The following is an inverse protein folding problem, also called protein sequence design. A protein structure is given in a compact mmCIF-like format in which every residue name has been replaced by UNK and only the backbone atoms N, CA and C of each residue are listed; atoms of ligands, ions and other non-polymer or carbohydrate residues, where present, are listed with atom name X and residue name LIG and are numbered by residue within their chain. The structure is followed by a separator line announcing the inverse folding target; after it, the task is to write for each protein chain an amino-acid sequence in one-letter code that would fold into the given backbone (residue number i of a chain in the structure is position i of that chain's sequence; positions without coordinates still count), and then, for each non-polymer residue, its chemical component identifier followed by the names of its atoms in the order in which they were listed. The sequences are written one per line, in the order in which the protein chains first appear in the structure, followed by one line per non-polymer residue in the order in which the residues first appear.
data_IF_866554273321
#
_entry.id   IF_866554273321
#
_cell.length_a   1.000
_cell.length_b   1.000
_cell.length_c   1.000
_cell.angle_alpha   90.00
_cell.angle_beta   90.00
_cell.angle_gamma   90.00
#
_symmetry.space_group_name_H-M   'P 1'
#
loop_
_entity.id
_entity.type
_entity.pdbx_description
1 polymer ?
#
# COMPACT_ATOMS: atom_id res chain seq x y z
N UNK A 1 30.52 9.01 45.39
CA UNK A 1 30.60 10.33 44.88
C UNK A 1 30.37 10.16 43.38
N UNK A 2 30.53 9.01 42.40
CA UNK A 2 29.82 8.86 40.80
C UNK A 2 28.52 8.71 41.14
N UNK A 3 27.84 7.96 42.19
CA UNK A 3 26.15 7.56 42.58
C UNK A 3 25.49 8.59 42.51
N UNK A 4 26.19 9.81 43.08
CA UNK A 4 25.45 10.68 43.98
C UNK A 4 25.58 11.72 42.31
N UNK A 5 26.62 12.11 41.72
CA UNK A 5 26.68 12.84 40.54
C UNK A 5 25.87 12.01 39.45
N UNK A 6 25.74 10.98 39.22
CA UNK A 6 24.63 10.36 38.52
C UNK A 6 23.21 10.75 38.62
N UNK A 7 22.79 10.33 40.31
CA UNK A 7 21.30 10.48 40.73
C UNK A 7 20.95 11.99 40.42
N UNK A 8 22.25 13.02 40.24
CA UNK A 8 21.57 14.76 40.25
C UNK A 8 21.37 14.68 39.28
N UNK A 9 22.52 14.22 38.29
CA UNK A 9 22.14 14.23 36.53
C UNK A 9 20.92 13.88 35.96
N UNK A 10 20.56 12.92 36.59
CA UNK A 10 19.26 12.34 35.80
C UNK A 10 17.94 12.91 36.40
N UNK A 11 17.87 13.67 37.45
CA UNK A 11 17.12 14.90 38.01
C UNK A 11 17.40 16.28 37.39
N UNK A 12 18.25 16.40 36.73
CA UNK A 12 18.14 17.96 36.18
C UNK A 12 17.62 17.16 34.62
N UNK A 13 17.95 16.00 33.91
CA UNK A 13 17.77 15.58 33.12
C UNK A 13 16.27 15.80 32.49
N UNK A 14 15.52 15.11 34.00
CA UNK A 14 13.99 15.25 34.45
C UNK A 14 13.52 16.25 34.68
N UNK A 15 13.55 17.06 35.10
CA UNK A 15 13.46 19.05 35.20
C UNK A 15 13.34 20.13 33.65
N UNK A 16 14.80 19.89 33.00
CA UNK A 16 14.48 19.87 31.33
C UNK A 16 14.00 19.49 30.35
N UNK A 17 13.67 17.89 31.19
CA UNK A 17 12.29 17.50 29.87
C UNK A 17 11.09 17.63 30.52
N UNK A 18 10.80 18.48 31.64
CA UNK A 18 9.83 18.95 31.73
C UNK A 18 9.56 20.49 30.83
N UNK A 19 11.04 21.49 31.12
CA UNK A 19 10.86 22.75 31.06
C UNK A 19 10.22 22.91 29.43
N UNK A 20 11.52 21.54 28.68
CA UNK A 20 11.14 21.40 27.10
C UNK A 20 9.19 21.47 26.50
N UNK A 21 8.62 20.44 27.99
CA UNK A 21 7.55 20.06 27.39
C UNK A 21 6.88 21.35 27.69
N UNK A 22 6.67 21.85 28.86
CA UNK A 22 6.02 23.75 28.30
C UNK A 22 6.58 24.67 27.30
N UNK A 23 7.91 24.66 27.06
CA UNK A 23 8.06 25.31 26.01
C UNK A 23 7.87 25.05 25.01
N UNK A 24 7.15 23.49 24.18
CA UNK A 24 7.20 23.14 23.42
C UNK A 24 5.23 23.77 23.19
N UNK A 25 4.84 23.28 24.51
CA UNK A 25 3.21 23.73 24.66
C UNK A 25 2.65 25.48 23.71
N UNK A 26 3.97 26.22 24.28
CA UNK A 26 3.83 27.70 24.29
C UNK A 26 4.08 28.23 23.02
N UNK A 27 5.34 27.55 22.36
CA UNK A 27 5.67 27.29 20.79
C UNK A 27 4.37 27.22 19.94
N UNK A 28 3.72 25.83 20.64
CA UNK A 28 2.54 25.66 19.69
C UNK A 28 1.39 26.82 19.73
N UNK A 29 1.26 27.09 20.92
CA UNK A 29 0.21 28.56 21.29
C UNK A 29 0.25 29.67 20.47
N UNK A 30 1.68 30.23 20.74
CA UNK A 30 2.00 31.31 19.52
C UNK A 30 2.11 31.01 17.87
N UNK A 31 2.36 29.41 17.78
CA UNK A 31 2.15 29.65 16.33
C UNK A 31 0.89 29.09 15.85
N UNK A 32 -0.18 28.92 16.89
CA UNK A 32 -1.85 28.99 16.51
C UNK A 32 -1.98 30.27 15.50
N UNK A 33 -2.20 29.96 14.77
CA UNK A 33 -3.08 30.87 13.65
C UNK A 33 -4.69 31.62 14.44
N UNK A 34 -4.72 32.67 14.78
CA UNK A 34 -5.80 33.12 15.55
C UNK A 34 -6.53 33.85 14.28
N UNK A 35 -6.24 34.28 13.05
CA UNK A 35 -6.78 35.18 12.43
C UNK A 35 -8.30 35.14 11.96
N UNK A 36 -9.41 35.53 12.41
CA UNK A 36 -10.51 35.21 12.12
C UNK A 36 -11.16 34.75 10.75
N UNK A 37 -10.35 35.07 9.72
CA UNK A 37 -10.69 34.92 8.34
C UNK A 37 -10.11 33.48 7.93
N UNK A 38 -8.96 33.57 8.20
CA UNK A 38 -8.20 32.00 8.37
C UNK A 38 -8.86 31.20 8.65
N UNK A 39 -9.71 30.75 9.61
CA UNK A 39 -10.43 30.45 10.92
C UNK A 39 -11.45 29.54 10.00
N UNK A 40 -11.93 30.55 9.53
CA UNK A 40 -13.65 30.40 8.64
C UNK A 40 -12.96 30.10 7.53
N UNK A 41 -12.02 30.21 6.70
CA UNK A 41 -11.84 29.23 5.48
C UNK A 41 -11.34 28.22 5.59
N UNK A 42 -10.26 27.81 6.38
CA UNK A 42 -10.41 26.79 6.89
C UNK A 42 -11.24 26.07 7.24
N UNK A 43 -12.65 25.91 8.08
CA UNK A 43 -14.09 25.68 8.60
C UNK A 43 -14.76 25.17 7.22
N UNK A 44 -14.28 26.47 6.16
CA UNK A 44 -15.20 26.24 4.95
C UNK A 44 -14.70 25.75 3.97
N UNK A 45 -13.10 25.31 3.85
CA UNK A 45 -12.59 24.13 3.33
C UNK A 45 -12.85 22.60 3.79
N UNK A 46 -12.83 22.70 5.09
CA UNK A 46 -12.93 21.01 5.77
C UNK A 46 -14.34 20.63 5.72
N UNK A 47 -15.70 21.46 5.45
CA UNK A 47 -16.83 21.10 5.04
C UNK A 47 -16.79 20.81 3.50
N UNK A 48 -16.19 21.76 2.42
CA UNK A 48 -16.49 21.74 0.95
C UNK A 48 -15.94 19.97 0.50
N UNK A 49 -14.94 19.70 1.53
CA UNK A 49 -13.96 18.87 1.26
C UNK A 49 -14.95 17.57 1.98
N UNK A 50 -15.72 17.45 2.87
CA UNK A 50 -16.93 16.60 3.72
C UNK A 50 -17.75 16.31 2.43
N UNK A 51 -18.30 17.58 1.69
CA UNK A 51 -19.15 17.48 0.96
C UNK A 51 -18.87 17.13 -0.48
N UNK A 52 -17.51 17.03 -1.18
CA UNK A 52 -17.18 16.33 -2.18
C UNK A 52 -16.82 14.64 -2.06
N UNK A 53 -16.43 14.29 -0.50
CA UNK A 53 -16.39 13.01 -0.24
C UNK A 53 -18.02 12.11 -0.37
N UNK A 54 -19.29 13.08 -0.26
CA UNK A 54 -20.64 12.30 0.71
C UNK A 54 -20.58 12.48 -1.52
N UNK A 55 -20.19 13.34 -2.35
CA UNK A 55 -20.68 13.10 -3.68
C UNK A 55 -19.97 12.25 -4.31
N UNK A 56 -18.71 12.28 -4.03
CA UNK A 56 -17.74 11.27 -4.57
C UNK A 56 -18.55 9.46 -4.05
N UNK A 57 -18.71 9.51 -2.75
CA UNK A 57 -19.30 8.01 -2.38
C UNK A 57 -20.95 7.71 -3.23
N UNK A 58 -21.65 8.81 -3.35
CA UNK A 58 -23.02 8.59 -4.41
C UNK A 58 -23.12 8.46 -5.57
N UNK A 59 -21.91 8.98 -5.93
CA UNK A 59 -21.61 8.77 -7.75
C UNK A 59 -21.48 7.39 -7.53
N UNK A 60 -20.14 6.50 -6.77
CA UNK A 60 -19.73 5.44 -6.53
C UNK A 60 -20.72 4.49 -6.54
N UNK A 61 -22.17 4.69 -5.96
CA UNK A 61 -23.02 4.02 -4.88
C UNK A 61 -23.76 3.42 -6.77
N UNK A 62 -23.77 4.61 -7.40
CA UNK A 62 -24.98 5.04 -8.47
C UNK A 62 -23.82 3.78 -9.41
N UNK A 63 -22.61 3.79 -9.62
CA UNK A 63 -21.78 2.88 -10.47
C UNK A 63 -21.91 1.30 -9.92
N UNK A 64 -21.80 1.27 -8.68
CA UNK A 64 -22.26 -0.16 -8.19
C UNK A 64 -23.88 -0.72 -8.29
N UNK A 65 -24.35 0.23 -8.66
CA UNK A 65 -25.67 -0.07 -8.94
C UNK A 65 -25.91 0.12 -10.91
N UNK A 66 -24.99 0.17 -11.72
CA UNK A 66 -25.16 -0.32 -12.76
C UNK A 66 -24.52 -1.40 -13.31
N UNK A 67 -25.15 -2.02 -14.09
CA UNK A 67 -26.29 -3.51 -14.06
C UNK A 67 -24.35 -3.99 -15.24
N UNK A 68 -23.85 -2.99 -15.68
CA UNK A 68 -22.92 -2.94 -16.75
C UNK A 68 -21.22 -3.35 -15.63
N UNK A 69 -21.38 -2.05 -15.38
CA UNK A 69 -20.11 -2.40 -14.07
C UNK A 69 -20.03 -3.52 -13.53
N UNK A 70 -21.62 -4.28 -13.29
CA UNK A 70 -21.22 -5.31 -12.35
C UNK A 70 -21.02 -7.01 -13.28
N UNK A 71 -21.38 -6.60 -14.30
CA UNK A 71 -20.93 -7.69 -15.67
C UNK A 71 -19.50 -7.42 -15.67
N UNK A 72 -18.60 -6.59 -15.42
CA UNK A 72 -17.28 -6.39 -16.12
C UNK A 72 -16.56 -6.68 -14.76
N UNK A 73 -17.06 -6.17 -13.37
CA UNK A 73 -16.67 -7.45 -12.37
C UNK A 73 -16.80 -8.61 -11.95
N UNK A 74 -17.79 -8.98 -12.48
CA UNK A 74 -18.07 -10.80 -12.66
C UNK A 74 -17.20 -11.24 -13.54
N UNK A 75 -16.98 -10.54 -14.96
CA UNK A 75 -16.24 -10.89 -15.96
C UNK A 75 -14.99 -10.88 -15.33
N UNK A 76 -13.88 -10.05 -14.94
CA UNK A 76 -12.75 -10.19 -14.32
C UNK A 76 -12.33 -10.95 -12.88
N UNK A 77 -13.43 -10.79 -12.11
CA UNK A 77 -13.62 -12.51 -11.07
C UNK A 77 -13.16 -13.53 -11.81
N UNK A 78 -14.06 -14.02 -12.84
CA UNK A 78 -13.73 -15.14 -13.59
C UNK A 78 -12.62 -15.68 -14.54
N UNK A 79 -12.05 -14.28 -14.79
CA UNK A 79 -11.00 -14.29 -15.56
C UNK A 79 -9.86 -14.51 -14.56
N UNK A 80 -9.60 -14.15 -13.52
CA UNK A 80 -8.93 -14.08 -12.31
C UNK A 80 -9.07 -15.42 -11.78
N UNK A 81 -10.19 -16.36 -11.33
CA UNK A 81 -9.81 -17.07 -11.25
C UNK A 81 -9.49 -18.14 -12.08
N UNK A 82 -9.74 -18.63 -13.17
CA UNK A 82 -9.19 -19.35 -14.97
C UNK A 82 -7.94 -18.84 -14.84
N UNK A 83 -7.38 -17.97 -14.38
CA UNK A 83 -5.84 -17.52 -14.34
C UNK A 83 -4.84 -18.02 -13.14
N UNK A 84 -5.69 -18.42 -12.05
CA UNK A 84 -5.48 -18.99 -11.06
C UNK A 84 -5.18 -20.76 -11.07
N UNK A 85 -6.59 -21.14 -11.59
CA UNK A 85 -6.49 -22.45 -11.72
C UNK A 85 -5.60 -22.88 -12.99
N UNK A 86 -5.19 -22.37 -13.82
CA UNK A 86 -4.23 -22.32 -15.03
C UNK A 86 -2.80 -22.13 -14.58
N UNK A 87 -2.22 -21.39 -13.62
CA UNK A 87 -0.98 -20.96 -13.26
C UNK A 87 -0.63 -22.29 -12.24
N UNK A 88 -2.00 -22.94 -10.96
CA UNK A 88 -1.88 -24.46 -10.70
C UNK A 88 -1.76 -24.89 -11.03
N UNK A 89 -2.04 -25.77 -12.74
CA UNK A 89 -1.93 -26.05 -13.50
C UNK A 89 -0.30 -26.55 -14.19
N UNK A 90 -0.21 -25.55 -14.39
CA UNK A 90 1.42 -24.88 -14.85
C UNK A 90 2.40 -25.08 -13.70
N UNK A 91 2.50 -24.64 -12.83
CA UNK A 91 3.29 -25.08 -10.97
C UNK A 91 2.98 -26.38 -11.46
N UNK A 92 2.16 -27.64 -11.12
CA UNK A 92 2.07 -28.86 -11.24
C UNK A 92 2.51 -29.52 -12.18
N UNK A 93 2.83 -28.76 -13.57
CA UNK A 93 3.43 -29.28 -14.44
C UNK A 93 5.31 -29.20 -14.77
N UNK A 94 5.07 -28.13 -14.56
CA UNK A 94 6.67 -27.60 -13.53
C UNK A 94 7.38 -28.85 -12.49
N UNK A 95 6.45 -29.02 -11.67
CA UNK A 95 7.02 -29.77 -10.52
C UNK A 95 7.29 -30.80 -11.27
N UNK A 96 6.82 -31.42 -12.14
CA UNK A 96 7.15 -32.78 -12.93
C UNK A 96 9.01 -32.71 -13.80
N UNK A 97 9.51 -31.61 -14.00
CA UNK A 97 10.25 -31.42 -14.56
C UNK A 97 11.50 -31.73 -14.12
N UNK A 98 12.60 -31.93 -14.86
CA UNK A 98 13.56 -32.50 -13.94
C UNK A 98 14.26 -31.18 -13.40
N UNK A 99 15.32 -31.04 -12.06
CA UNK A 99 15.50 -29.98 -11.44
C UNK A 99 17.03 -29.26 -12.16
N UNK A 100 16.65 -29.10 -13.52
CA UNK A 100 17.69 -27.96 -14.16
C UNK A 100 17.22 -26.98 -14.78
N UNK A 101 18.02 -26.04 -14.99
CA UNK A 101 17.28 -24.79 -15.48
C UNK A 101 16.66 -24.82 -16.96
N UNK A 102 15.53 -24.73 -17.58
CA UNK A 102 14.61 -25.05 -18.91
C UNK A 102 14.38 -24.13 -19.35
N UNK A 103 14.47 -24.00 -20.59
CA UNK A 103 14.09 -22.51 -21.17
C UNK A 103 13.26 -23.18 -22.27
N UNK A 104 11.93 -22.22 -22.96
CA UNK A 104 11.26 -22.36 -24.32
C UNK A 104 10.79 -21.18 -24.54
N UNK A 105 11.11 -21.07 -25.53
CA UNK A 105 10.48 -19.83 -26.69
C UNK A 105 9.51 -19.99 -27.52
N UNK A 106 8.66 -19.66 -27.49
CA UNK A 106 7.13 -19.38 -27.84
C UNK A 106 7.00 -18.26 -28.75
N UNK A 107 6.34 -17.94 -29.94
CA UNK A 107 5.98 -16.79 -30.83
C UNK A 107 4.98 -17.16 -30.65
N UNK A 108 3.97 -15.87 -30.21
CA UNK A 108 2.64 -15.63 -29.34
C UNK A 108 2.42 -14.09 -30.64
N UNK A 109 1.11 -13.83 -31.28
CA UNK A 109 0.43 -12.44 -31.59
C UNK A 109 1.15 -11.54 -30.93
N UNK A 110 1.45 -11.37 -30.00
CA UNK A 110 2.21 -10.34 -29.03
C UNK A 110 3.50 -10.04 -29.21
N UNK A 111 4.09 -11.03 -29.97
CA UNK A 111 5.71 -11.52 -29.63
C UNK A 111 6.03 -12.61 -29.40
N UNK A 112 7.07 -12.44 -29.20
CA UNK A 112 8.25 -13.70 -28.59
C UNK A 112 8.01 -13.74 -26.91
N UNK A 113 7.86 -14.56 -26.19
CA UNK A 113 7.54 -15.15 -25.09
C UNK A 113 8.86 -16.16 -24.67
N UNK A 114 9.64 -15.51 -23.93
CA UNK A 114 10.64 -16.63 -23.26
C UNK A 114 10.51 -16.91 -22.28
N UNK A 115 10.39 -18.61 -21.47
CA UNK A 115 10.01 -18.74 -20.32
C UNK A 115 11.25 -19.57 -19.90
N UNK A 116 11.54 -18.64 -19.02
CA UNK A 116 12.98 -19.22 -17.39
C UNK A 116 12.95 -20.13 -16.44
N UNK A 117 12.49 -21.36 -16.29
CA UNK A 117 12.80 -21.91 -15.20
C UNK A 117 13.63 -22.75 -14.79
N UNK A 118 13.65 -22.32 -12.98
CA UNK A 118 15.13 -22.52 -12.69
C UNK A 118 14.87 -23.68 -11.34
N UNK A 119 15.62 -24.52 -10.54
CA UNK A 119 15.87 -25.22 -9.92
C UNK A 119 14.83 -25.20 -8.51
N UNK A 120 15.15 -24.13 -8.36
CA UNK A 120 14.19 -23.30 -7.33
C UNK A 120 12.87 -22.98 -7.34
N UNK A 121 12.12 -23.86 -8.46
CA UNK A 121 10.57 -23.41 -8.87
C UNK A 121 10.56 -22.02 -8.76
N UNK A 122 11.44 -21.09 -9.51
CA UNK A 122 10.75 -19.48 -9.80
C UNK A 122 10.60 -19.32 -11.45
N UNK A 123 9.27 -19.33 -11.53
CA UNK A 123 9.17 -18.69 -13.26
C UNK A 123 9.34 -17.43 -13.03
N UNK A 124 9.60 -17.17 -14.23
CA UNK A 124 9.97 -15.87 -14.91
C UNK A 124 9.20 -15.76 -16.26
N UNK A 125 7.96 -14.60 -16.29
CA UNK A 125 8.09 -14.31 -17.40
C UNK A 125 8.48 -12.91 -18.23
N UNK A 126 9.07 -12.78 -19.14
CA UNK A 126 9.69 -12.06 -19.65
C UNK A 126 10.38 -11.08 -18.79
N UNK A 127 11.17 -11.72 -17.71
CA UNK A 127 12.25 -11.23 -16.66
C UNK A 127 11.57 -10.53 -15.46
N UNK A 128 10.30 -11.12 -15.04
CA UNK A 128 9.64 -10.70 -14.25
C UNK A 128 9.25 -11.49 -13.21
N UNK A 129 9.79 -11.98 -12.40
CA UNK A 129 9.58 -13.19 -10.88
C UNK A 129 7.50 -13.23 -10.70
N UNK A 130 7.47 -14.30 -10.97
CA UNK A 130 6.05 -14.33 -10.66
C UNK A 130 6.03 -15.12 -8.91
N UNK A 131 5.89 -14.36 -7.86
CA UNK A 131 6.48 -14.72 -6.81
C UNK A 131 4.69 -15.38 -6.31
N UNK A 132 5.34 -16.30 -5.56
CA UNK A 132 3.88 -17.28 -4.99
C UNK A 132 3.53 -16.82 -4.00
N UNK A 133 2.04 -16.05 -3.66
CA UNK A 133 1.46 -15.97 -3.02
C UNK A 133 0.89 -16.97 -2.40
N UNK A 134 1.34 -17.20 -0.74
CA UNK A 134 1.51 -18.64 -0.24
C UNK A 134 -0.29 -18.64 0.32
#
# INVERSE_FOLDING_TARGET
MSDQQIALALKDLRELQLELKVIKKSIKGEEQITDAEYLELKKAYKQLREQMKDYEAEALKDLYDDNSYNELIKLKIDKEEKIAHANQRLFEQIAKLPQKPYELKMETEDGHLAIHINPEMRVYVNGKEEKKRV
#
